data_IF_768510460025
#
_entry.id   IF_768510460025
#
_cell.length_a   1.000
_cell.length_b   1.000
_cell.length_c   1.000
_cell.angle_alpha   90.00
_cell.angle_beta   90.00
_cell.angle_gamma   90.00
#
_symmetry.space_group_name_H-M   'P 1'
#
loop_
_entity.id
_entity.type
_entity.pdbx_description
1 polymer ?
#
# COMPACT_ATOMS: atom_id res chain seq x y z
N UNK A 1 9.59 4.82 -13.61
CA UNK A 1 8.24 4.70 -12.80
C UNK A 1 7.14 5.46 -13.14
N UNK A 2 6.77 6.83 -13.65
CA UNK A 2 5.60 7.60 -13.68
C UNK A 2 4.68 6.54 -15.10
N UNK A 3 5.33 5.58 -15.88
CA UNK A 3 4.55 5.07 -16.69
C UNK A 3 3.95 3.74 -16.24
N UNK A 4 4.54 2.92 -15.34
CA UNK A 4 4.57 1.85 -14.36
C UNK A 4 2.97 2.53 -13.40
N UNK A 5 3.27 2.73 -12.20
CA UNK A 5 2.04 3.65 -12.10
C UNK A 5 1.27 4.05 -12.65
N UNK A 6 1.30 4.42 -14.11
CA UNK A 6 -0.28 5.32 -14.46
C UNK A 6 -0.66 4.30 -15.18
N UNK A 7 0.18 3.26 -15.81
CA UNK A 7 -0.55 1.41 -15.97
C UNK A 7 -1.40 1.23 -15.05
N UNK A 8 -0.45 1.15 -13.79
CA UNK A 8 -1.61 0.34 -12.60
C UNK A 8 -2.93 0.93 -12.75
N UNK A 9 -2.67 2.00 -12.56
CA UNK A 9 -3.96 3.20 -11.34
C UNK A 9 -4.80 3.49 -12.65
N UNK A 10 -4.93 3.27 -14.32
CA UNK A 10 -5.44 3.26 -15.57
C UNK A 10 -6.00 2.08 -15.31
N UNK A 11 -6.13 1.14 -14.81
CA UNK A 11 -6.74 -0.32 -14.76
C UNK A 11 -8.06 0.01 -14.73
N UNK A 12 -8.52 0.83 -13.87
CA UNK A 12 -9.97 0.92 -13.27
C UNK A 12 -10.34 2.07 -13.95
N UNK A 13 -9.64 2.51 -15.04
CA UNK A 13 -10.31 3.60 -15.91
C UNK A 13 -9.73 5.07 -16.05
N UNK A 14 -10.27 5.43 -17.14
CA UNK A 14 -9.14 7.21 -16.87
C UNK A 14 -9.52 7.61 -15.90
N UNK A 15 -8.74 8.52 -15.36
CA UNK A 15 -9.06 9.52 -14.43
C UNK A 15 -10.68 11.06 -14.63
N UNK A 16 -11.42 10.84 -13.39
CA UNK A 16 -12.33 11.86 -13.58
C UNK A 16 -12.12 13.08 -12.89
N UNK A 17 -12.79 14.32 -12.42
CA UNK A 17 -12.70 14.49 -14.50
C UNK A 17 -11.74 14.89 -15.18
N UNK A 18 -11.89 14.84 -16.52
CA UNK A 18 -10.94 14.98 -17.42
C UNK A 18 -9.93 15.93 -17.31
N UNK A 19 -10.30 17.31 -16.85
CA UNK A 19 -9.82 18.24 -16.45
C UNK A 19 -8.02 18.11 -15.85
N UNK A 20 -8.22 17.16 -14.66
CA UNK A 20 -7.40 17.27 -13.79
C UNK A 20 -6.81 15.43 -13.86
N UNK A 21 -7.16 15.00 -15.13
CA UNK A 21 -5.93 13.90 -15.71
C UNK A 21 -4.58 13.88 -15.66
N UNK A 22 -4.10 15.48 -16.00
CA UNK A 22 -2.38 15.36 -16.17
C UNK A 22 -1.61 15.40 -14.57
N UNK A 23 -2.75 16.16 -13.69
CA UNK A 23 -2.35 16.30 -12.24
C UNK A 23 -2.51 14.42 -11.68
N UNK A 24 -3.28 14.13 -12.23
CA UNK A 24 -3.29 12.45 -11.68
C UNK A 24 -2.16 11.79 -12.19
N UNK A 25 -1.85 12.12 -13.53
CA UNK A 25 -0.70 11.23 -14.24
C UNK A 25 0.76 11.60 -13.94
N UNK A 26 0.74 12.65 -13.24
CA UNK A 26 2.39 13.61 -13.35
C UNK A 26 2.49 13.31 -11.86
N UNK A 27 1.46 13.48 -11.08
CA UNK A 27 1.85 13.62 -9.95
C UNK A 27 1.23 12.67 -8.70
N UNK A 28 0.16 12.71 -9.01
CA UNK A 28 -0.57 11.60 -7.92
C UNK A 28 -0.26 10.11 -8.12
N UNK A 29 -0.11 9.47 -9.43
CA UNK A 29 0.12 8.08 -9.42
C UNK A 29 1.48 7.93 -9.02
N UNK A 30 2.14 8.93 -9.65
CA UNK A 30 3.60 8.13 -9.02
C UNK A 30 3.36 8.19 -7.68
N UNK A 31 3.05 8.87 -6.97
CA UNK A 31 3.67 9.31 -4.99
C UNK A 31 3.00 8.49 -4.99
N UNK A 32 1.46 8.28 -5.06
CA UNK A 32 0.46 6.99 -4.51
C UNK A 32 1.40 5.66 -4.59
N UNK A 33 1.91 5.81 -5.97
CA UNK A 33 2.69 3.78 -5.84
C UNK A 33 3.97 3.94 -5.50
N UNK A 34 5.08 5.36 -5.20
CA UNK A 34 5.94 4.98 -4.43
C UNK A 34 5.61 4.96 -2.92
N UNK A 35 4.95 5.86 -2.22
CA UNK A 35 4.24 5.74 -0.97
C UNK A 35 3.84 4.38 -0.75
N UNK A 36 2.45 3.73 -1.68
CA UNK A 36 2.27 2.53 -1.29
C UNK A 36 3.10 1.18 -1.32
N UNK A 37 4.24 1.17 -2.21
CA UNK A 37 5.43 0.30 -1.52
C UNK A 37 6.30 0.77 -0.36
N UNK A 38 6.55 2.23 -0.57
CA UNK A 38 6.84 2.14 1.35
C UNK A 38 6.93 1.83 2.13
N UNK A 39 5.23 2.20 2.05
CA UNK A 39 4.75 1.60 3.50
C UNK A 39 4.63 0.43 3.36
N UNK A 40 4.02 -0.30 2.37
CA UNK A 40 4.15 -1.85 2.26
C UNK A 40 5.33 -2.17 2.90
N UNK A 41 6.76 -2.39 2.61
CA UNK A 41 7.85 -2.52 2.84
C UNK A 41 7.93 -2.36 4.12
N UNK A 42 8.18 -1.04 4.99
CA UNK A 42 7.90 -0.39 6.01
C UNK A 42 7.15 -0.96 7.41
N UNK A 43 6.16 -1.44 6.74
CA UNK A 43 5.07 -2.41 7.61
C UNK A 43 5.73 -4.18 7.81
N UNK A 44 6.00 -4.04 6.50
CA UNK A 44 6.40 -5.96 6.33
C UNK A 44 7.56 -5.94 7.05
N UNK A 45 8.57 -4.95 7.72
CA UNK A 45 10.39 -4.49 7.95
C UNK A 45 9.49 -4.54 9.63
N UNK A 46 8.50 -3.82 9.70
CA UNK A 46 7.99 -3.29 11.10
C UNK A 46 8.07 -5.44 12.04
N UNK A 47 7.08 -5.98 11.09
CA UNK A 47 6.34 -7.60 11.11
C UNK A 47 7.67 -8.29 11.91
N UNK A 48 8.19 -8.25 10.56
CA UNK A 48 9.13 -9.08 10.36
C UNK A 48 10.45 -9.03 11.30
N UNK A 49 11.14 -7.96 11.15
CA UNK A 49 12.37 -7.55 11.74
C UNK A 49 12.28 -6.91 12.63
N UNK A 50 11.44 -5.95 13.41
CA UNK A 50 11.25 -5.55 14.45
C UNK A 50 10.34 -6.29 15.71
N UNK A 51 9.53 -6.85 15.20
CA UNK A 51 8.60 -7.47 16.17
C UNK A 51 9.10 -8.85 16.42
N UNK A 52 9.15 -9.25 15.30
CA UNK A 52 9.58 -10.92 15.58
C UNK A 52 10.62 -11.36 15.43
N UNK A 53 11.89 -10.38 15.12
CA UNK A 53 13.12 -10.89 15.44
C UNK A 53 13.80 -9.38 16.81
N UNK A 54 13.82 -8.18 16.15
CA UNK A 54 14.41 -7.55 17.61
C UNK A 54 13.88 -7.78 18.81
N UNK A 55 12.62 -7.38 18.93
CA UNK A 55 12.10 -7.34 20.76
C UNK A 55 11.66 -8.92 20.70
N UNK A 56 11.52 -9.81 19.98
CA UNK A 56 11.88 -11.34 20.26
C UNK A 56 10.11 -11.62 20.55
N UNK A 57 9.25 -10.80 19.97
CA UNK A 57 7.98 -11.34 20.57
C UNK A 57 7.30 -12.25 20.18
N UNK A 58 7.58 -13.36 20.77
CA UNK A 58 6.97 -14.89 20.44
C UNK A 58 5.30 -14.79 20.07
N UNK A 59 5.14 -14.24 20.59
CA UNK A 59 3.25 -14.13 20.63
C UNK A 59 2.55 -13.41 18.98
N UNK A 60 3.49 -12.56 18.32
CA UNK A 60 3.27 -11.57 17.32
C UNK A 60 3.61 -12.60 16.17
N UNK A 61 3.40 -14.05 16.06
CA UNK A 61 4.01 -15.00 14.64
C UNK A 61 2.92 -15.56 14.07
N UNK A 62 1.75 -15.11 14.87
CA UNK A 62 0.33 -15.81 14.01
C UNK A 62 0.10 -15.48 12.81
N UNK A 63 -0.72 -16.21 12.30
CA UNK A 63 -1.03 -15.29 10.59
C UNK A 63 -2.21 -14.20 10.75
N UNK A 64 -2.83 -14.86 12.16
CA UNK A 64 -4.59 -13.50 12.34
C UNK A 64 -3.14 -12.15 12.77
N UNK A 65 -1.97 -12.12 12.94
CA UNK A 65 -1.75 -10.54 13.50
C UNK A 65 -0.86 -9.96 12.05
N UNK A 66 -0.68 -10.81 11.16
CA UNK A 66 -0.10 -10.41 9.59
C UNK A 66 -0.93 -10.24 9.17
N UNK A 67 -2.55 -11.03 9.51
CA UNK A 67 -3.79 -10.25 8.13
C UNK A 67 -4.32 -8.93 9.24
N UNK A 68 -3.92 -8.46 10.20
CA UNK A 68 -4.25 -7.47 10.92
C UNK A 68 -3.04 -6.08 10.25
N UNK A 69 -1.96 -6.45 9.98
CA UNK A 69 -1.18 -5.63 9.40
C UNK A 69 -1.18 -5.47 8.09
N UNK A 70 -1.98 -6.77 7.56
CA UNK A 70 -2.39 -6.45 5.87
C UNK A 70 -3.56 -5.42 6.26
N UNK A 71 -4.66 -5.58 6.24
CA UNK A 71 -5.95 -4.90 6.57
C UNK A 71 -5.67 -3.12 7.17
N UNK A 72 -4.43 -3.18 8.03
CA UNK A 72 -4.08 -1.79 8.42
C UNK A 72 -3.05 -1.34 7.05
N UNK A 73 -2.46 -2.12 6.38
CA UNK A 73 -1.97 -1.56 5.37
C UNK A 73 -2.65 -1.36 3.98
N UNK A 74 -3.37 -1.44 4.25
CA UNK A 74 -5.02 -1.42 3.20
C UNK A 74 -5.52 -0.07 3.44
N UNK A 75 -6.18 -0.21 4.60
CA UNK A 75 -6.09 1.50 5.67
C UNK A 75 -5.63 2.66 5.20
N UNK A 76 -3.90 2.24 5.47
CA UNK A 76 -3.31 3.32 5.19
C UNK A 76 -3.00 3.75 4.07
N UNK A 77 -3.24 2.81 2.87
CA UNK A 77 -3.10 3.13 1.62
C UNK A 77 -4.39 4.02 0.93
N UNK A 78 -5.52 3.60 1.24
CA UNK A 78 -6.42 4.31 1.05
C UNK A 78 -6.70 5.60 1.50
N UNK A 79 -6.11 5.66 2.73
CA UNK A 79 -6.51 7.33 3.49
C UNK A 79 -5.44 8.24 2.88
N UNK A 80 -4.49 7.63 2.38
CA UNK A 80 -3.12 8.63 1.65
C UNK A 80 -3.46 9.23 0.49
N UNK A 81 -4.19 7.87 -0.11
CA UNK A 81 -5.11 8.18 -1.24
C UNK A 81 -5.76 10.19 -1.55
N UNK A 82 -6.22 9.80 -0.66
CA UNK A 82 -7.61 10.66 -0.25
C UNK A 82 -6.82 11.56 0.19
N UNK A 83 -5.62 11.67 1.19
CA UNK A 83 -4.76 13.02 1.55
C UNK A 83 -4.33 13.35 0.00
N UNK A 84 -3.66 12.93 0.01
CA UNK A 84 -2.95 13.08 -1.56
C UNK A 84 -3.83 13.98 -2.55
N UNK A 85 -5.28 13.10 -3.11
CA UNK A 85 -5.76 13.98 -3.72
C UNK A 85 -6.80 15.59 -3.76
N UNK A 86 -6.61 15.78 -2.21
CA UNK A 86 -6.89 16.88 -1.71
C UNK A 86 -5.65 17.71 -1.39
N UNK A 87 -4.54 16.86 -1.27
CA UNK A 87 -3.75 17.98 -1.47
C UNK A 87 -2.84 18.61 -2.74
N UNK A 88 -4.13 18.13 -3.84
CA UNK A 88 -3.18 18.34 -4.77
C UNK A 88 -4.49 19.42 -5.28
N UNK A 89 -5.58 19.36 -4.58
CA UNK A 89 -6.60 20.47 -5.03
C UNK A 89 -7.62 19.52 -5.92
N UNK A 90 -7.45 18.57 -6.22
CA UNK A 90 -8.30 17.84 -7.12
C UNK A 90 -9.63 18.05 -7.33
N UNK A 91 -10.68 18.27 -8.37
CA UNK A 91 -11.43 17.97 -8.28
C UNK A 91 -12.72 17.19 -7.13
N UNK A 92 -13.65 17.70 -6.33
CA UNK A 92 -13.88 16.46 -5.35
C UNK A 92 -14.70 15.75 -6.28
N UNK A 93 -14.82 14.22 -6.56
CA UNK A 93 -15.47 13.01 -7.51
C UNK A 93 -15.34 12.00 -7.08
N UNK A 94 -16.54 10.97 -7.43
CA UNK A 94 -16.57 9.99 -6.84
C UNK A 94 -15.32 8.79 -7.28
N UNK A 95 -14.49 9.25 -8.70
CA UNK A 95 -13.17 8.62 -8.49
C UNK A 95 -12.07 8.73 -7.58
N UNK A 96 -12.09 9.46 -6.81
CA UNK A 96 -11.65 9.48 -6.13
C UNK A 96 -11.28 8.03 -4.58
N UNK A 97 -12.39 8.03 -4.67
CA UNK A 97 -12.92 7.03 -3.24
C UNK A 97 -12.56 5.59 -4.05
N UNK A 98 -12.83 5.25 -5.58
CA UNK A 98 -12.67 4.70 -6.69
C UNK A 98 -11.26 4.01 -6.27
N UNK A 99 -10.41 5.10 -7.01
CA UNK A 99 -8.56 5.40 -7.15
C UNK A 99 -8.14 4.46 -5.48
N UNK A 100 -8.67 5.55 -3.99
CA UNK A 100 -8.64 5.06 -3.00
C UNK A 100 -8.44 3.45 -2.42
N UNK A 101 -9.63 2.96 -3.05
CA UNK A 101 -10.30 1.52 -3.07
C UNK A 101 -8.92 0.59 -3.68
N UNK A 102 -8.93 1.07 -5.13
CA UNK A 102 -7.96 0.46 -6.22
C UNK A 102 -6.28 0.38 -5.50
N UNK A 103 -6.02 1.68 -4.39
CA UNK A 103 -4.59 1.89 -4.28
C UNK A 103 -4.43 0.89 -2.94
N UNK A 104 -5.43 0.91 -1.92
CA UNK A 104 -5.59 -0.19 -1.01
C UNK A 104 -5.61 -1.48 -1.51
N UNK A 105 -5.99 -2.16 -2.55
CA UNK A 105 -6.12 -3.77 -3.16
C UNK A 105 -4.74 -3.91 -3.52
N UNK A 106 -4.08 -2.36 -4.16
CA UNK A 106 -2.71 -2.40 -4.56
C UNK A 106 -1.65 -2.96 -3.16
N UNK A 107 -1.98 -1.96 -2.20
CA UNK A 107 -1.09 -2.24 -0.81
C UNK A 107 -1.13 -3.48 -0.22
N UNK A 108 -2.33 -4.18 -0.03
CA UNK A 108 -2.39 -5.18 0.02
C UNK A 108 -1.47 -6.56 -0.47
N UNK A 109 -1.60 -6.25 -2.17
CA UNK A 109 -0.97 -7.17 -2.81
C UNK A 109 1.06 -6.68 -2.91
N UNK A 110 0.81 -5.38 -2.12
CA UNK A 110 2.64 -5.14 -2.13
C UNK A 110 3.10 -5.71 -1.04
N UNK A 111 2.40 -5.68 -0.17
CA UNK A 111 2.45 -5.90 1.70
C UNK A 111 3.23 -7.44 2.01
N UNK A 112 1.28 -8.09 1.09
CA UNK A 112 1.90 -9.58 0.57
C UNK A 112 3.13 -10.18 0.14
N UNK A 113 3.54 -9.62 -0.93
CA UNK A 113 4.76 -9.97 -1.96
C UNK A 113 5.57 -9.45 -1.17
N UNK A 114 6.04 -8.78 -0.47
CA UNK A 114 6.89 -8.12 0.45
C UNK A 114 7.25 -9.23 1.21
N UNK A 115 6.32 -9.81 2.21
CA UNK A 115 5.76 -10.70 3.19
C UNK A 115 6.70 -11.57 2.94
N UNK A 116 6.81 -12.51 1.34
CA UNK A 116 6.83 -13.59 0.76
C UNK A 116 8.19 -13.69 0.85
N UNK A 117 8.95 -12.31 0.44
CA UNK A 117 10.34 -12.29 0.09
C UNK A 117 11.12 -11.77 1.66
N UNK A 118 10.25 -11.17 2.36
CA UNK A 118 11.28 -11.26 3.46
C UNK A 118 10.91 -11.94 4.97
N UNK A 119 9.96 -12.93 4.99
CA UNK A 119 9.58 -13.89 5.82
C UNK A 119 11.12 -14.92 6.37
N UNK A 120 11.94 -15.56 5.50
CA UNK A 120 12.78 -15.67 6.03
C UNK A 120 14.48 -14.90 6.61
N UNK A 121 13.57 -13.61 7.08
CA UNK A 121 14.72 -12.78 7.70
C UNK A 121 13.95 -12.80 9.31
N UNK A 122 12.67 -13.37 9.76
CA UNK A 122 12.31 -13.59 10.65
C UNK A 122 13.00 -14.50 11.38
N UNK A 123 12.87 -14.88 12.82
CA UNK A 123 12.81 -15.80 13.81
C UNK A 123 12.09 -16.31 13.81
N UNK A 124 10.81 -15.83 14.53
CA UNK A 124 9.61 -16.25 15.25
C UNK A 124 8.51 -16.41 13.92
N UNK A 125 8.52 -15.40 12.79
CA UNK A 125 8.05 -15.83 12.40
C UNK A 125 7.79 -16.05 10.74
N UNK A 126 8.94 -16.85 10.17
CA UNK A 126 9.26 -17.45 9.26
C UNK A 126 8.06 -17.84 8.56
N UNK A 127 6.96 -18.83 8.61
CA UNK A 127 5.94 -19.74 9.04
C UNK A 127 4.56 -18.44 8.51
N UNK A 128 5.03 -17.51 8.33
CA UNK A 128 3.64 -16.39 8.07
C UNK A 128 4.55 -15.47 6.79
N UNK A 129 3.13 -15.75 5.55
CA UNK A 129 2.22 -15.62 5.61
C UNK A 129 1.25 -17.60 5.33
N UNK A 130 2.75 -18.10 5.17
CA UNK A 130 2.73 -19.90 4.95
C UNK A 130 3.65 -20.12 5.04
#
# INVERSE_FOLDING_TARGET
>A
MKALFRFLYELIGAPQPPADTPVYRDVIFPNLGLLNLGVSLGLVVVFYLLINRAMGVATFNKGRHWAIFLGLNALIAFLVTIWQTNAQQVTDHSYIYWLATWNAILGMFWFFLFSVLLKRGSTNASTTPF
#
